data_IF_741777224231
#
_entry.id   IF_741777224231
#
_cell.length_a   1.000
_cell.length_b   1.000
_cell.length_c   1.000
_cell.angle_alpha   90.00
_cell.angle_beta   90.00
_cell.angle_gamma   90.00
#
_symmetry.space_group_name_H-M   'P 1'
#
loop_
_entity.id
_entity.type
_entity.pdbx_description
1 polymer ?
#
# COMPACT_ATOMS: atom_id res chain seq x y z
N UNK A 1 26.50 22.21 -2.94
CA UNK A 1 26.64 22.04 -4.09
C UNK A 1 26.17 23.15 -5.25
N UNK A 2 26.73 23.53 -5.95
CA UNK A 2 25.88 25.33 -6.52
C UNK A 2 24.84 24.94 -6.99
N UNK A 3 23.60 25.75 -7.11
CA UNK A 3 22.46 25.24 -8.18
C UNK A 3 23.15 24.99 -9.42
N UNK A 4 23.25 23.58 -10.67
CA UNK A 4 22.69 23.60 -11.51
C UNK A 4 22.67 24.27 -12.42
N UNK A 5 23.32 25.35 -13.59
CA UNK A 5 22.73 25.93 -14.53
C UNK A 5 21.93 24.71 -15.44
N UNK A 6 21.72 23.71 -15.36
CA UNK A 6 21.13 23.34 -15.74
C UNK A 6 20.03 22.34 -15.77
N UNK A 7 18.55 22.20 -15.99
CA UNK A 7 17.49 21.66 -15.33
C UNK A 7 17.69 20.48 -15.42
N UNK A 8 16.46 19.58 -14.72
CA UNK A 8 16.71 18.15 -14.85
C UNK A 8 16.49 17.35 -15.83
N UNK A 9 14.77 17.98 -16.64
CA UNK A 9 15.20 17.90 -18.13
C UNK A 9 16.06 17.42 -19.15
N UNK A 10 17.06 18.70 -18.89
CA UNK A 10 18.32 18.54 -20.07
C UNK A 10 19.35 17.79 -19.17
N UNK A 11 19.90 17.60 -18.17
CA UNK A 11 20.50 16.79 -17.32
C UNK A 11 19.61 14.69 -17.98
N UNK A 12 18.54 14.75 -17.74
CA UNK A 12 17.85 13.63 -18.08
C UNK A 12 18.02 13.59 -19.72
N UNK A 13 17.94 14.04 -20.54
CA UNK A 13 17.99 14.20 -21.75
C UNK A 13 19.22 13.54 -22.21
N UNK A 14 19.74 14.17 -21.85
CA UNK A 14 21.47 14.02 -22.21
C UNK A 14 22.14 12.41 -21.85
N UNK A 15 21.39 12.09 -20.20
CA UNK A 15 21.73 10.56 -19.93
C UNK A 15 20.97 9.59 -21.26
N UNK A 16 19.58 10.17 -21.75
CA UNK A 16 19.03 9.21 -22.85
C UNK A 16 19.68 9.18 -23.81
N UNK A 17 20.42 10.27 -24.42
CA UNK A 17 21.08 10.33 -25.64
C UNK A 17 22.42 9.19 -25.50
N UNK A 18 23.10 9.16 -24.35
CA UNK A 18 24.13 8.32 -24.27
C UNK A 18 24.03 6.70 -24.58
N UNK A 19 22.35 6.29 -23.52
CA UNK A 19 21.71 5.45 -23.35
C UNK A 19 21.58 4.92 -24.52
N UNK A 20 20.94 6.22 -25.76
CA UNK A 20 19.92 5.68 -27.05
C UNK A 20 21.99 5.41 -28.15
N UNK A 21 22.99 5.56 -27.83
CA UNK A 21 24.41 5.27 -28.43
C UNK A 21 24.94 6.73 -28.90
N UNK A 22 24.28 7.72 -28.49
CA UNK A 22 25.12 8.92 -29.05
C UNK A 22 25.97 8.86 -28.08
N UNK A 23 27.60 9.46 -28.90
CA UNK A 23 28.89 9.43 -28.01
C UNK A 23 28.85 10.87 -27.20
N UNK A 24 29.51 10.22 -26.05
CA UNK A 24 29.01 11.30 -24.79
C UNK A 24 30.13 12.28 -25.20
N UNK A 25 31.05 12.52 -25.63
CA UNK A 25 31.49 13.76 -26.15
C UNK A 25 30.97 14.84 -27.10
N UNK A 26 30.03 14.05 -28.35
CA UNK A 26 29.03 14.93 -28.74
C UNK A 26 28.33 15.57 -27.85
N UNK A 27 27.56 14.94 -27.06
CA UNK A 27 26.53 15.40 -25.79
C UNK A 27 27.41 16.44 -25.19
N UNK A 28 28.63 16.67 -24.95
CA UNK A 28 29.68 17.33 -23.87
C UNK A 28 29.98 18.35 -24.73
N UNK A 29 29.83 18.38 -25.90
CA UNK A 29 29.93 19.54 -26.95
C UNK A 29 28.51 20.19 -27.25
N UNK A 30 27.80 19.65 -27.02
CA UNK A 30 26.65 20.31 -27.39
C UNK A 30 25.69 21.03 -26.06
N UNK A 31 25.79 20.97 -25.14
CA UNK A 31 26.10 20.87 -23.91
C UNK A 31 26.51 22.05 -23.24
N UNK A 32 27.87 22.39 -23.63
CA UNK A 32 29.22 22.89 -23.29
C UNK A 32 28.90 21.70 -21.48
N UNK A 33 29.59 21.06 -21.61
CA UNK A 33 29.87 21.09 -20.06
C UNK A 33 31.10 19.47 -20.62
N UNK A 34 31.53 19.48 -19.33
CA UNK A 34 32.79 18.41 -19.25
C UNK A 34 32.30 16.90 -19.23
N UNK A 35 33.25 16.10 -19.54
CA UNK A 35 32.60 14.95 -19.58
C UNK A 35 32.81 14.11 -17.86
N UNK A 36 33.33 14.78 -17.24
CA UNK A 36 33.73 14.20 -16.28
C UNK A 36 32.17 15.03 -14.92
N UNK A 37 31.91 16.08 -15.58
CA UNK A 37 30.08 16.59 -15.11
C UNK A 37 28.90 15.73 -16.02
N UNK A 38 29.34 15.56 -17.16
CA UNK A 38 28.01 14.31 -17.41
C UNK A 38 28.25 13.09 -16.71
N UNK A 39 29.45 12.05 -16.24
CA UNK A 39 29.36 10.71 -15.79
C UNK A 39 28.81 11.73 -14.10
N UNK A 40 28.97 12.70 -13.04
CA UNK A 40 28.91 12.89 -12.55
C UNK A 40 26.93 13.08 -12.49
N UNK A 41 26.13 13.43 -13.13
CA UNK A 41 25.02 13.71 -13.36
C UNK A 41 24.49 11.94 -13.80
N UNK A 42 25.45 10.93 -14.50
CA UNK A 42 24.92 9.86 -15.29
C UNK A 42 24.28 9.05 -13.74
N UNK A 43 25.55 9.37 -12.94
CA UNK A 43 25.94 8.45 -11.45
C UNK A 43 24.83 8.99 -10.38
N UNK A 44 24.62 10.18 -10.89
CA UNK A 44 23.61 10.82 -9.60
C UNK A 44 21.76 10.34 -10.44
N UNK A 45 21.47 10.61 -11.70
CA UNK A 45 20.26 10.71 -12.53
C UNK A 45 19.60 8.99 -12.80
N UNK A 46 20.54 8.38 -13.67
CA UNK A 46 20.49 6.99 -14.07
C UNK A 46 19.20 6.11 -13.39
N UNK A 47 19.30 6.51 -12.24
CA UNK A 47 18.60 5.09 -11.32
C UNK A 47 17.15 6.19 -10.86
N UNK A 48 16.97 7.37 -10.57
CA UNK A 48 15.60 7.63 -10.76
C UNK A 48 14.93 8.12 -11.44
N UNK A 49 15.06 7.94 -13.17
CA UNK A 49 14.62 8.19 -14.37
C UNK A 49 14.40 7.08 -15.39
N UNK A 50 15.12 6.06 -14.85
CA UNK A 50 15.15 4.74 -15.65
C UNK A 50 13.33 4.05 -15.30
N UNK A 51 12.55 3.56 -16.54
CA UNK A 51 11.49 3.21 -16.26
C UNK A 51 11.46 2.20 -14.79
N UNK A 52 12.40 1.51 -14.74
CA UNK A 52 12.47 0.96 -13.25
C UNK A 52 12.39 2.23 -11.63
N UNK A 53 12.62 3.27 -12.29
CA UNK A 53 12.77 4.35 -11.39
C UNK A 53 11.16 5.04 -11.13
N UNK A 54 10.55 5.10 -12.59
CA UNK A 54 9.33 5.24 -12.76
C UNK A 54 8.44 4.46 -12.19
N UNK A 55 8.72 2.85 -12.34
CA UNK A 55 7.89 1.97 -11.30
C UNK A 55 8.31 2.05 -10.07
N UNK A 56 8.88 2.05 -9.13
CA UNK A 56 9.03 2.01 -8.08
C UNK A 56 8.66 3.22 -7.49
N UNK A 57 8.25 4.57 -8.06
CA UNK A 57 7.67 5.84 -7.40
C UNK A 57 6.13 5.84 -7.93
N UNK A 58 5.59 4.73 -8.94
CA UNK A 58 4.49 4.42 -9.14
C UNK A 58 4.16 3.58 -7.27
N UNK A 59 4.94 2.64 -7.10
CA UNK A 59 4.49 1.58 -6.44
C UNK A 59 4.28 2.27 -4.70
N UNK A 60 5.44 3.22 -4.79
CA UNK A 60 5.46 3.67 -3.31
C UNK A 60 4.13 4.77 -3.67
N UNK A 61 3.67 5.25 -4.45
CA UNK A 61 2.41 5.76 -4.31
C UNK A 61 1.33 5.19 -4.11
N UNK A 62 1.19 3.34 -4.62
CA UNK A 62 0.24 2.91 -4.62
C UNK A 62 0.41 2.03 -3.05
N UNK A 63 1.73 1.79 -3.15
CA UNK A 63 1.66 1.41 -1.08
C UNK A 63 1.06 2.61 -0.26
N UNK A 64 1.22 4.00 -0.24
CA UNK A 64 1.03 4.96 0.44
C UNK A 64 -0.56 5.05 0.23
N UNK A 65 -1.29 4.97 -0.61
CA UNK A 65 -2.53 5.53 -0.80
C UNK A 65 -3.25 3.87 -0.07
N UNK A 66 -3.19 2.72 -0.31
CA UNK A 66 -2.81 1.63 0.55
C UNK A 66 -3.33 1.54 2.00
N UNK A 67 -2.30 2.48 2.03
CA UNK A 67 -1.86 2.13 3.49
C UNK A 67 -2.86 3.08 4.42
N UNK A 68 -3.57 4.58 3.83
CA UNK A 68 -4.75 5.34 4.14
C UNK A 68 -5.48 4.38 4.26
N UNK A 69 -5.66 4.07 3.24
CA UNK A 69 -7.51 3.34 3.01
C UNK A 69 -6.97 1.90 3.86
N UNK A 70 -6.18 1.61 4.16
CA UNK A 70 -6.40 0.49 5.28
C UNK A 70 -6.19 0.93 6.53
N UNK A 71 -5.94 2.17 7.04
CA UNK A 71 -6.22 3.03 8.10
C UNK A 71 -7.49 3.10 8.54
N UNK A 72 -8.05 4.03 7.42
CA UNK A 72 -9.88 4.02 7.58
C UNK A 72 -10.65 2.53 8.06
N UNK A 73 -9.89 2.10 6.99
CA UNK A 73 -11.01 0.63 7.27
C UNK A 73 -10.91 0.02 8.85
N UNK A 74 -9.35 -0.25 9.28
CA UNK A 74 -9.05 -0.22 10.76
C UNK A 74 -9.89 0.22 11.54
N UNK A 75 -9.90 2.05 11.31
CA UNK A 75 -10.73 1.97 12.40
C UNK A 75 -11.74 2.18 12.26
N UNK A 76 -12.93 2.56 11.22
CA UNK A 76 -14.21 1.66 11.46
C UNK A 76 -14.08 0.27 11.57
N UNK A 77 -13.42 -0.60 11.47
CA UNK A 77 -14.23 -2.17 12.01
C UNK A 77 -13.48 -2.04 13.43
N UNK A 78 -12.93 -1.06 13.99
CA UNK A 78 -12.68 -0.74 15.41
C UNK A 78 -13.93 -0.35 16.10
N UNK A 79 -14.81 0.67 15.41
CA UNK A 79 -15.82 1.42 15.91
C UNK A 79 -17.09 0.32 15.71
N UNK A 80 -17.04 -0.06 14.86
CA UNK A 80 -18.27 -1.09 14.70
C UNK A 80 -18.27 -2.51 15.78
N UNK A 81 -16.73 -3.07 16.39
CA UNK A 81 -16.52 -3.80 17.20
C UNK A 81 -17.08 -3.10 18.35
N UNK A 82 -16.77 -1.99 18.76
CA UNK A 82 -17.39 -1.33 20.12
C UNK A 82 -18.76 -1.41 19.69
N UNK A 83 -19.29 -1.22 18.97
CA UNK A 83 -20.66 -1.22 18.64
C UNK A 83 -21.20 -2.34 19.03
N UNK A 84 -20.43 -3.63 18.61
CA UNK A 84 -21.31 -4.99 18.63
C UNK A 84 -20.72 -5.36 20.30
N UNK A 85 -19.97 -4.80 21.06
CA UNK A 85 -19.49 -5.11 22.32
C UNK A 85 -20.96 -4.38 22.85
N UNK A 86 -20.82 -3.27 23.18
CA UNK A 86 -22.08 -2.98 23.83
C UNK A 86 -23.31 -2.33 23.96
N UNK A 87 -23.86 -3.23 22.53
CA UNK A 87 -24.96 -3.45 21.99
C UNK A 87 -25.79 -4.55 21.90
N UNK A 88 -25.28 -5.56 21.52
CA UNK A 88 -25.50 -6.62 20.98
C UNK A 88 -25.20 -8.12 22.30
N UNK A 89 -26.22 -8.18 22.53
CA UNK A 89 -26.32 -9.80 23.31
C UNK A 89 -24.99 -10.92 22.96
N UNK A 90 -25.58 -12.17 23.79
CA UNK A 90 -24.65 -12.94 23.36
C UNK A 90 -25.29 -13.67 22.32
N UNK A 91 -26.56 -14.08 22.66
CA UNK A 91 -27.50 -14.63 21.72
C UNK A 91 -27.81 -13.84 20.29
N UNK A 92 -27.90 -12.69 20.05
CA UNK A 92 -27.78 -11.93 18.94
C UNK A 92 -26.94 -12.35 18.30
N UNK A 93 -25.70 -11.84 18.34
CA UNK A 93 -24.21 -12.24 18.29
C UNK A 93 -23.72 -14.04 17.90
N UNK A 94 -24.61 -14.87 18.51
CA UNK A 94 -24.93 -16.06 17.68
C UNK A 94 -25.61 -16.35 16.64
N UNK A 95 -27.14 -15.74 16.54
CA UNK A 95 -27.63 -15.84 15.40
C UNK A 95 -26.78 -14.78 14.41
N UNK A 96 -26.37 -13.66 14.49
CA UNK A 96 -25.58 -13.10 13.66
C UNK A 96 -24.39 -14.29 12.79
N UNK A 97 -23.66 -14.82 14.01
CA UNK A 97 -22.69 -16.09 13.27
C UNK A 97 -23.54 -17.12 12.59
N UNK A 98 -24.33 -17.58 12.84
CA UNK A 98 -25.08 -18.34 11.66
C UNK A 98 -25.36 -17.84 10.34
N UNK A 99 -25.96 -16.27 10.28
CA UNK A 99 -25.76 -15.68 9.49
C UNK A 99 -25.00 -15.72 8.61
N UNK A 100 -23.59 -14.94 8.96
CA UNK A 100 -22.40 -15.33 8.44
C UNK A 100 -22.01 -16.57 7.97
N UNK A 101 -22.06 -18.02 8.49
CA UNK A 101 -21.79 -18.69 7.96
C UNK A 101 -22.75 -19.10 6.56
N UNK A 102 -23.85 -18.97 6.77
CA UNK A 102 -24.68 -19.15 5.44
C UNK A 102 -25.06 -18.31 4.42
N UNK A 103 -25.12 -17.16 4.92
CA UNK A 103 -24.38 -16.12 3.81
C UNK A 103 -23.50 -16.11 2.51
N UNK A 104 -22.51 -15.92 3.75
CA UNK A 104 -21.05 -15.87 3.20
C UNK A 104 -20.05 -17.39 3.45
N UNK A 105 -20.66 -18.39 3.63
CA UNK A 105 -19.67 -19.39 3.43
C UNK A 105 -18.40 -19.76 4.39
N UNK A 106 -18.55 -18.79 5.65
CA UNK A 106 -17.06 -18.85 5.76
C UNK A 106 -16.92 -19.41 7.41
N UNK A 107 -16.24 -20.46 7.51
CA UNK A 107 -16.09 -21.51 8.63
C UNK A 107 -16.00 -20.73 10.41
N UNK A 108 -16.48 -21.47 11.50
CA UNK A 108 -16.54 -20.76 12.73
C UNK A 108 -15.94 -20.02 13.22
N UNK A 109 -14.63 -20.69 13.06
CA UNK A 109 -13.47 -20.02 13.69
C UNK A 109 -13.07 -18.38 12.95
N UNK A 110 -13.74 -18.39 11.74
CA UNK A 110 -13.97 -17.24 11.43
C UNK A 110 -14.99 -16.06 11.49
N UNK A 111 -16.56 -17.00 11.25
CA UNK A 111 -17.31 -16.54 12.14
C UNK A 111 -17.46 -15.68 13.86
N UNK A 112 -17.29 -16.17 14.33
CA UNK A 112 -16.83 -16.32 15.92
C UNK A 112 -16.10 -14.51 15.88
N UNK A 113 -14.84 -14.87 15.43
CA UNK A 113 -13.73 -14.12 15.28
C UNK A 113 -14.61 -12.53 15.00
N UNK A 114 -15.22 -12.46 13.85
CA UNK A 114 -15.64 -11.51 13.59
C UNK A 114 -17.03 -11.07 14.27
N UNK A 115 -18.02 -11.49 15.50
CA UNK A 115 -19.03 -11.66 15.97
C UNK A 115 -18.09 -11.32 17.24
N UNK A 116 -16.84 -11.04 17.59
CA UNK A 116 -16.32 -11.14 18.81
C UNK A 116 -16.87 -12.21 20.00
N UNK A 117 -16.80 -13.61 19.41
CA UNK A 117 -17.48 -14.54 20.63
C UNK A 117 -16.69 -15.72 20.34
N UNK A 118 -16.24 -16.37 21.20
CA UNK A 118 -15.39 -17.18 21.30
C UNK A 118 -16.36 -18.74 20.79
N UNK A 119 -15.85 -19.72 20.21
CA UNK A 119 -16.50 -20.72 19.58
C UNK A 119 -17.27 -21.97 21.18
N UNK A 120 -16.59 -21.64 21.87
CA UNK A 120 -16.85 -22.47 22.80
C UNK A 120 -18.13 -22.01 23.44
N UNK A 121 -18.34 -20.56 23.14
CA UNK A 121 -19.75 -19.75 23.73
C UNK A 121 -20.77 -19.88 22.83
N UNK A 122 -20.65 -19.84 21.24
CA UNK A 122 -20.76 -20.20 20.69
C UNK A 122 -21.96 -21.40 20.52
N UNK A 123 -21.11 -23.00 20.81
CA UNK A 123 -21.49 -23.82 21.12
C UNK A 123 -22.10 -24.49 22.13
N UNK A 124 -22.14 -23.68 23.04
CA UNK A 124 -22.73 -23.85 24.16
C UNK A 124 -24.29 -23.81 24.41
N UNK A 125 -24.68 -24.95 24.77
CA UNK A 125 -26.43 -25.39 24.99
C UNK A 125 -27.42 -24.31 25.76
N UNK A 126 -27.94 -23.98 24.60
CA UNK A 126 -28.96 -22.86 25.54
C UNK A 126 -29.75 -23.72 26.08
N UNK A 127 -29.81 -23.63 27.77
CA UNK A 127 -31.07 -24.65 28.62
C UNK A 127 -32.33 -23.55 28.83
N UNK A 128 -33.50 -23.74 28.22
CA UNK A 128 -34.53 -23.09 27.66
C UNK A 128 -34.89 -23.40 29.36
N UNK A 129 -34.66 -24.10 30.26
CA UNK A 129 -35.18 -23.65 31.51
C UNK A 129 -34.42 -23.28 32.85
N UNK A 130 -34.99 -22.12 33.08
CA UNK A 130 -35.07 -21.05 34.20
C UNK A 130 -36.42 -20.11 34.12
N UNK A 131 -37.18 -20.51 34.05
CA UNK A 131 -38.90 -19.88 34.48
C UNK A 131 -39.11 -19.32 35.71
#
# INVERSE_FOLDING_TARGET
>A
MRKSRYTEEQITSAIKASECGVKVKEICEELGISEATFYSWKKKYSGLFSEEGRKIKNLEDKVHTMERELQMLTSDKEMLQSVMKNFFTTNEKRQAVNFLQETYEIGTRRSCRLMDISRSVYHYPYNLENH
#
